data_IF_342236803876
#
_entry.id   IF_342236803876
#
_cell.length_a   1.000
_cell.length_b   1.000
_cell.length_c   1.000
_cell.angle_alpha   90.00
_cell.angle_beta   90.00
_cell.angle_gamma   90.00
#
_symmetry.space_group_name_H-M   'P 1'
#
loop_
_entity.id
_entity.type
_entity.pdbx_description
1 polymer ?
#
# COMPACT_ATOMS: atom_id res chain seq x y z
N UNK A 1 -2.50 -19.40 9.82
CA UNK A 1 -3.10 -19.46 8.34
C UNK A 1 -2.67 -17.99 7.33
N UNK A 2 -2.27 -19.22 6.38
CA UNK A 2 -1.45 -18.36 5.61
C UNK A 2 -2.19 -17.65 4.97
N UNK A 3 -1.79 -16.50 4.10
CA UNK A 3 -2.08 -15.68 3.34
C UNK A 3 -2.81 -16.13 2.03
N UNK A 4 -3.95 -16.89 1.78
CA UNK A 4 -4.37 -17.70 1.27
C UNK A 4 -4.45 -16.61 -0.41
N UNK A 5 -4.72 -15.32 0.33
CA UNK A 5 -4.72 -14.35 -1.12
C UNK A 5 -3.21 -13.49 -1.36
N UNK A 6 -2.11 -13.93 -0.76
CA UNK A 6 -0.93 -13.18 -1.66
C UNK A 6 0.36 -14.42 -1.56
N UNK A 7 1.02 -13.84 -2.70
CA UNK A 7 1.75 -14.66 -2.82
C UNK A 7 3.35 -13.60 -3.47
N UNK A 8 4.62 -13.85 -3.46
CA UNK A 8 5.25 -12.65 -3.98
C UNK A 8 5.70 -13.56 -5.45
N UNK A 9 5.81 -12.17 -6.30
CA UNK A 9 6.01 -12.72 -7.46
C UNK A 9 7.34 -11.46 -8.20
N UNK A 10 8.49 -12.72 -8.77
CA UNK A 10 9.68 -11.55 -9.45
C UNK A 10 9.15 -10.70 -10.42
N UNK A 11 9.39 -9.16 -10.42
CA UNK A 11 9.11 -8.43 -11.12
C UNK A 11 9.84 -8.61 -12.89
N UNK A 12 10.75 -9.05 -12.44
CA UNK A 12 11.17 -9.46 -14.13
C UNK A 12 11.23 -10.71 -14.61
N UNK A 13 11.41 -11.96 -13.96
CA UNK A 13 10.99 -12.83 -14.30
C UNK A 13 9.48 -13.83 -14.41
N UNK A 14 9.06 -13.24 -13.58
CA UNK A 14 7.68 -13.36 -13.00
C UNK A 14 7.67 -14.85 -12.09
N UNK A 15 8.51 -15.85 -11.85
CA UNK A 15 8.57 -16.56 -10.90
C UNK A 15 7.79 -16.57 -9.47
N UNK A 16 6.60 -17.21 -8.94
CA UNK A 16 6.40 -17.18 -8.09
C UNK A 16 6.87 -17.62 -6.90
N UNK A 17 6.69 -17.30 -5.42
CA UNK A 17 7.49 -17.67 -4.22
C UNK A 17 6.27 -17.87 -3.27
N UNK A 18 5.94 -18.33 -2.09
CA UNK A 18 5.09 -18.20 -1.00
C UNK A 18 5.61 -17.41 -0.57
N UNK A 19 4.69 -16.55 0.54
CA UNK A 19 4.88 -15.23 1.11
C UNK A 19 5.78 -15.82 2.39
N UNK A 20 6.72 -14.54 2.43
CA UNK A 20 8.26 -14.61 3.61
C UNK A 20 9.02 -14.01 3.85
N UNK A 21 10.08 -14.04 4.44
CA UNK A 21 11.25 -13.26 4.31
C UNK A 21 12.08 -13.55 3.20
N UNK A 22 11.69 -12.75 2.00
CA UNK A 22 12.24 -12.50 0.82
C UNK A 22 12.17 -11.90 0.16
N UNK A 23 13.21 -11.11 -0.74
CA UNK A 23 13.27 -9.71 -1.02
C UNK A 23 13.70 -10.18 -2.57
N UNK A 24 14.35 -10.92 -2.80
CA UNK A 24 14.81 -11.37 -4.32
C UNK A 24 14.65 -11.51 -4.62
N UNK A 25 14.17 -12.12 -6.38
CA UNK A 25 14.43 -13.53 -6.79
C UNK A 25 15.80 -14.59 -6.99
N UNK A 26 15.22 -15.69 -6.67
CA UNK A 26 16.18 -16.82 -6.26
C UNK A 26 17.14 -17.22 -7.88
N UNK A 27 16.57 -16.88 -9.14
CA UNK A 27 17.09 -17.16 -10.18
C UNK A 27 17.90 -15.98 -11.01
N UNK A 28 17.33 -14.92 -11.08
CA UNK A 28 17.33 -13.84 -11.70
C UNK A 28 18.02 -12.41 -10.91
N UNK A 29 17.53 -12.59 -9.77
CA UNK A 29 18.09 -11.30 -8.76
C UNK A 29 17.31 -10.52 -8.83
N UNK A 30 16.23 -10.19 -9.33
CA UNK A 30 14.86 -9.86 -9.94
C UNK A 30 14.34 -8.81 -7.98
N UNK A 31 13.82 -8.02 -8.25
CA UNK A 31 12.89 -7.70 -7.27
C UNK A 31 11.57 -8.72 -6.74
N UNK A 32 11.16 -8.73 -5.65
CA UNK A 32 10.13 -9.13 -5.40
C UNK A 32 8.72 -8.36 -4.86
N UNK A 33 7.69 -8.44 -5.97
CA UNK A 33 6.46 -7.45 -5.53
C UNK A 33 5.39 -8.50 -5.06
N UNK A 34 4.80 -8.26 -4.23
CA UNK A 34 3.59 -8.67 -3.25
C UNK A 34 2.50 -8.76 -4.83
N UNK A 35 2.13 -10.17 -4.87
CA UNK A 35 0.73 -10.33 -5.71
C UNK A 35 -0.08 -10.64 -4.29
N UNK A 36 -0.80 -10.18 -5.10
CA UNK A 36 -2.73 -10.07 -4.84
C UNK A 36 -3.42 -11.15 -5.65
N UNK A 37 -4.62 -12.12 -4.78
CA UNK A 37 -5.66 -12.12 -5.08
C UNK A 37 -6.61 -11.14 -4.37
N UNK A 38 -7.38 -10.22 -4.84
CA UNK A 38 -8.27 -9.17 -4.11
C UNK A 38 -9.59 -9.50 -4.29
N UNK A 39 -10.15 -9.76 -2.87
CA UNK A 39 -11.58 -10.16 -3.09
C UNK A 39 -12.50 -8.60 -3.66
N UNK A 40 -13.81 -8.67 -4.34
CA UNK A 40 -14.50 -8.03 -5.14
C UNK A 40 -14.34 -6.41 -3.62
N UNK A 41 -14.40 -5.81 -4.39
CA UNK A 41 -14.02 -4.56 -3.46
C UNK A 41 -14.85 -3.18 -3.96
N UNK A 42 -15.41 -3.15 -3.59
CA UNK A 42 -16.44 -1.85 -3.92
C UNK A 42 -15.96 -0.33 -3.59
N UNK A 43 -16.47 0.69 -4.45
CA UNK A 43 -16.35 2.46 -3.66
C UNK A 43 -16.46 2.71 -2.27
N UNK A 44 -17.93 1.68 -2.16
CA UNK A 44 -18.50 1.82 -0.42
C UNK A 44 -17.41 0.97 0.36
N UNK A 45 -16.64 -0.14 0.14
CA UNK A 45 -16.14 -0.43 1.31
C UNK A 45 -15.32 0.02 2.11
N UNK A 46 -14.75 0.78 1.61
CA UNK A 46 -14.06 1.63 2.71
C UNK A 46 -14.78 3.07 4.01
N UNK A 47 -15.89 3.66 3.19
CA UNK A 47 -16.39 4.78 3.34
C UNK A 47 -16.97 4.99 4.35
N UNK A 48 -17.04 3.61 5.52
CA UNK A 48 -17.71 3.76 6.59
C UNK A 48 -16.26 3.30 7.88
N UNK A 49 -15.11 3.20 7.24
CA UNK A 49 -13.94 3.06 8.09
C UNK A 49 -13.13 4.56 8.84
N UNK A 50 -12.62 3.74 9.98
CA UNK A 50 -11.82 5.43 9.92
C UNK A 50 -10.93 6.02 9.16
N UNK A 51 -10.51 7.05 9.29
CA UNK A 51 -9.52 7.98 8.49
C UNK A 51 -8.03 7.28 8.58
N UNK A 52 -7.42 6.25 8.79
CA UNK A 52 -6.55 5.77 8.44
C UNK A 52 -5.76 5.00 8.06
N UNK A 53 -4.90 5.23 7.72
CA UNK A 53 -4.01 3.93 6.80
C UNK A 53 -4.25 2.56 6.85
N UNK A 54 -5.10 2.29 8.17
CA UNK A 54 -5.60 0.74 7.80
C UNK A 54 -6.88 0.54 7.48
N UNK A 55 -7.65 1.37 7.29
CA UNK A 55 -8.77 1.47 6.32
C UNK A 55 -8.62 0.45 4.99
N UNK A 56 -7.62 0.73 4.44
CA UNK A 56 -7.04 -0.27 3.07
C UNK A 56 -6.81 -1.51 3.28
N UNK A 57 -7.29 -2.16 4.38
CA UNK A 57 -6.23 -3.67 5.35
C UNK A 57 -6.62 -4.53 3.61
N UNK A 58 -7.61 -4.55 3.21
CA UNK A 58 -7.57 -5.89 2.25
C UNK A 58 -6.33 -5.61 0.89
N UNK A 59 -5.85 -4.53 1.00
CA UNK A 59 -5.22 -4.16 -0.29
C UNK A 59 -3.92 -3.93 -0.17
N UNK A 60 -3.61 -4.39 1.88
CA UNK A 60 -2.18 -4.67 2.54
C UNK A 60 -2.09 -6.11 2.56
N UNK A 61 -0.64 -6.00 2.60
CA UNK A 61 0.01 -7.68 2.96
C UNK A 61 0.24 -7.96 4.61
N UNK A 62 -0.89 -8.14 4.59
CA UNK A 62 -1.03 -8.32 6.55
C UNK A 62 -2.22 -9.27 6.73
N UNK A 63 -2.11 -10.23 7.25
CA UNK A 63 -2.95 -11.76 7.32
C UNK A 63 -3.84 -11.41 8.43
N UNK A 64 -3.71 -10.41 9.63
CA UNK A 64 -4.92 -10.56 10.45
C UNK A 64 -4.59 -9.46 11.24
N UNK A 65 -5.46 -8.26 11.79
CA UNK A 65 -5.91 -7.10 12.09
C UNK A 65 -5.11 -7.16 13.31
N UNK A 66 -4.58 -8.15 13.82
CA UNK A 66 -3.84 -8.12 15.14
C UNK A 66 -2.36 -7.83 15.41
N UNK A 67 -2.32 -7.91 13.99
CA UNK A 67 -0.73 -7.69 13.45
C UNK A 67 -0.40 -6.08 13.09
N UNK A 68 -1.52 -5.68 13.21
CA UNK A 68 -1.07 -3.78 12.30
C UNK A 68 -0.26 -3.25 13.98
N UNK A 69 0.25 -2.52 13.18
CA UNK A 69 1.34 -1.68 13.96
C UNK A 69 1.23 -0.32 13.80
N UNK A 70 0.11 0.52 14.27
CA UNK A 70 -0.06 1.81 13.63
C UNK A 70 0.77 3.26 14.36
N UNK A 71 1.48 3.55 13.80
CA UNK A 71 2.64 4.89 13.96
C UNK A 71 1.62 5.94 13.84
N UNK A 72 0.91 6.08 12.71
CA UNK A 72 0.06 7.41 12.49
C UNK A 72 0.30 7.74 10.78
N UNK A 73 0.74 6.44 9.98
CA UNK A 73 1.25 6.63 9.03
C UNK A 73 0.04 6.98 8.33
N UNK A 74 -0.25 7.57 6.77
CA UNK A 74 -0.93 7.69 6.05
C UNK A 74 -2.13 9.10 6.73
N UNK A 75 -2.86 9.16 5.28
CA UNK A 75 -4.00 10.47 5.81
C UNK A 75 -2.86 11.52 6.07
N UNK A 76 -2.16 11.58 5.40
CA UNK A 76 -1.56 13.53 5.53
C UNK A 76 -1.95 14.49 5.35
N UNK A 77 -1.83 15.64 5.96
CA UNK A 77 -2.91 16.79 5.69
C UNK A 77 -2.68 17.29 4.09
N UNK A 78 -3.72 17.59 3.23
CA UNK A 78 -3.26 18.60 2.37
C UNK A 78 -3.05 19.80 2.46
N UNK A 79 -1.63 20.91 2.72
CA UNK A 79 -1.75 21.76 3.52
C UNK A 79 -1.44 23.06 2.01
N UNK A 80 -2.54 23.94 2.41
CA UNK A 80 -1.83 24.99 1.39
C UNK A 80 -0.56 26.39 1.35
N UNK A 81 -0.10 25.55 0.20
CA UNK A 81 1.26 26.60 0.16
C UNK A 81 1.69 27.77 -0.39
N UNK A 82 0.76 28.96 0.82
CA UNK A 82 0.62 30.25 0.02
C UNK A 82 2.46 30.92 -0.28
N UNK A 83 3.33 30.59 0.46
CA UNK A 83 4.28 31.06 0.33
C UNK A 83 4.90 30.99 -0.93
N UNK A 84 5.23 29.54 -1.70
CA UNK A 84 5.55 28.95 -2.52
C UNK A 84 4.56 29.12 -3.98
N UNK A 85 3.09 29.32 -3.76
CA UNK A 85 2.35 29.28 -4.46
C UNK A 85 2.22 31.49 -5.18
N UNK A 86 2.27 32.16 -3.87
CA UNK A 86 3.01 33.50 -4.51
C UNK A 86 4.09 33.75 -5.55
N UNK A 87 5.03 32.82 -4.81
CA UNK A 87 6.44 32.78 -5.78
C UNK A 87 6.57 32.24 -7.21
N UNK A 88 5.04 31.49 -7.78
CA UNK A 88 5.05 30.58 -8.40
C UNK A 88 3.77 31.51 -9.51
N UNK A 89 2.93 32.57 -8.43
CA UNK A 89 1.81 33.25 -9.09
C UNK A 89 0.41 32.10 -9.15
N UNK A 90 0.62 31.29 -8.42
CA UNK A 90 -0.23 30.09 -8.07
C UNK A 90 -1.21 30.60 -7.17
N UNK A 91 -2.47 30.36 -6.87
CA UNK A 91 -3.46 30.75 -5.93
C UNK A 91 -3.93 29.89 -4.93
N UNK A 92 -3.62 28.53 -5.72
CA UNK A 92 -4.29 27.61 -5.51
C UNK A 92 -3.45 26.19 -5.21
N UNK A 93 -2.32 26.46 -4.87
CA UNK A 93 -1.32 25.01 -4.81
C UNK A 93 -1.42 24.55 -3.16
N UNK A 94 -1.77 23.39 -3.41
CA UNK A 94 -1.41 22.49 -2.32
C UNK A 94 -0.78 21.22 -2.10
N UNK A 95 0.01 20.80 -1.26
CA UNK A 95 1.09 20.18 -0.96
C UNK A 95 0.15 19.15 0.18
#
# INVERSE_FOLDING_TARGET
MILDRTSLQCRECKKEFETGFKYVCDDCFGPLDVKYDFPTLRKDTFSNREQTYWRYFELLPIENKSNIVDIGAGMTPLTKADNLGKKLGLNNLYI
#
